data_IF_734951331975
#
_entry.id   IF_734951331975
#
_cell.length_a   1.000
_cell.length_b   1.000
_cell.length_c   1.000
_cell.angle_alpha   90.00
_cell.angle_beta   90.00
_cell.angle_gamma   90.00
#
_symmetry.space_group_name_H-M   'P 1'
#
loop_
_entity.id
_entity.type
_entity.pdbx_description
1 polymer ?
#
# COMPACT_ATOMS: atom_id res chain seq x y z
N UNK A 1 14.81 7.20 16.35
CA UNK A 1 13.94 6.74 15.64
C UNK A 1 14.86 6.41 14.06
N UNK A 2 15.81 5.45 13.97
CA UNK A 2 17.22 5.47 13.01
C UNK A 2 17.81 4.00 13.14
N UNK A 3 17.12 3.29 13.63
CA UNK A 3 17.75 2.00 14.13
C UNK A 3 16.99 0.77 13.24
N UNK A 4 15.78 0.91 12.88
CA UNK A 4 14.42 0.23 11.90
C UNK A 4 14.99 0.11 10.95
N UNK A 5 14.81 -1.10 10.26
CA UNK A 5 15.63 -1.79 9.34
C UNK A 5 14.42 -2.05 8.01
N UNK A 6 14.61 -1.99 6.87
CA UNK A 6 13.62 -2.88 5.89
C UNK A 6 13.65 -3.98 6.48
N UNK A 7 12.18 -4.15 6.71
CA UNK A 7 11.50 -5.61 6.87
C UNK A 7 11.94 -6.86 5.92
N UNK A 8 11.16 -7.98 5.60
CA UNK A 8 11.62 -8.93 5.65
C UNK A 8 10.54 -8.55 4.03
N UNK A 9 9.52 -8.32 4.58
CA UNK A 9 8.67 -7.83 3.49
C UNK A 9 8.09 -6.24 4.15
N UNK A 10 8.00 -5.73 2.40
CA UNK A 10 7.72 -3.96 2.34
C UNK A 10 6.61 -3.67 1.92
N UNK A 11 5.40 -3.60 3.22
CA UNK A 11 4.62 -3.29 3.53
C UNK A 11 4.38 -1.68 2.78
N UNK A 12 3.35 -1.75 2.07
CA UNK A 12 3.21 -0.27 1.72
C UNK A 12 2.07 0.76 2.71
N UNK A 13 2.77 1.86 3.16
CA UNK A 13 1.67 2.60 4.01
C UNK A 13 0.11 3.18 3.51
N UNK A 14 -0.90 2.63 3.89
CA UNK A 14 -1.76 2.22 3.85
C UNK A 14 -2.57 4.03 4.17
N UNK A 15 -1.83 5.12 4.55
CA UNK A 15 -2.40 6.10 4.50
C UNK A 15 -1.82 7.32 3.69
N UNK A 16 -0.33 6.87 3.16
CA UNK A 16 0.16 7.57 1.88
C UNK A 16 -0.21 6.54 0.60
N UNK A 17 -0.51 5.72 0.52
CA UNK A 17 -1.26 5.09 -0.31
C UNK A 17 -2.88 5.61 -1.19
N UNK A 18 -3.35 6.04 -0.13
CA UNK A 18 -4.94 6.60 -0.31
C UNK A 18 -4.77 8.29 -0.87
N UNK A 19 -3.59 8.92 -0.81
CA UNK A 19 -3.51 9.78 -1.31
C UNK A 19 -1.93 9.80 -2.52
N UNK A 20 -2.11 8.23 -3.32
CA UNK A 20 -1.76 7.84 -4.26
C UNK A 20 -0.11 8.14 -4.15
N UNK A 21 0.19 8.14 -2.84
CA UNK A 21 2.08 8.25 -2.69
C UNK A 21 2.57 6.57 -1.99
N UNK A 22 3.22 6.48 -3.08
CA UNK A 22 3.39 4.94 -2.64
C UNK A 22 5.06 4.25 -2.10
N UNK A 23 4.80 4.25 -0.35
CA UNK A 23 5.82 4.67 0.58
C UNK A 23 6.49 3.05 1.15
N UNK A 24 7.29 2.35 1.37
CA UNK A 24 7.88 1.61 1.75
C UNK A 24 7.60 2.04 3.68
N UNK A 25 6.99 1.38 4.34
CA UNK A 25 6.67 1.41 5.75
C UNK A 25 8.56 0.88 6.01
N UNK A 26 8.61 1.05 7.72
CA UNK A 26 10.19 0.49 8.35
C UNK A 26 9.33 -0.39 9.67
N UNK A 27 9.98 -1.64 9.58
CA UNK A 27 9.31 -2.52 10.69
C UNK A 27 10.58 -2.24 12.19
N UNK A 28 9.71 -2.15 13.56
CA UNK A 28 10.02 -2.17 14.49
C UNK A 28 10.25 -3.66 14.99
N UNK A 29 10.92 -4.33 15.45
CA UNK A 29 11.34 -5.59 15.85
C UNK A 29 10.73 -5.70 16.98
N UNK A 30 11.04 -4.97 18.41
CA UNK A 30 10.95 -4.88 19.92
C UNK A 30 9.38 -4.10 20.13
N UNK A 31 8.68 -3.46 19.24
CA UNK A 31 7.53 -3.20 18.98
C UNK A 31 6.37 -3.99 18.38
N UNK A 32 6.86 -5.09 17.47
CA UNK A 32 6.50 -5.36 16.64
C UNK A 32 5.22 -4.57 15.74
N UNK A 33 5.70 -3.17 15.54
CA UNK A 33 4.66 -2.68 14.88
C UNK A 33 5.59 -1.76 13.14
N UNK A 34 5.08 -1.28 12.41
CA UNK A 34 5.14 -0.72 10.88
C UNK A 34 5.10 0.85 11.58
N UNK A 35 6.01 1.48 11.06
CA UNK A 35 5.68 2.64 10.76
C UNK A 35 6.20 3.45 9.48
N UNK A 36 4.94 4.68 9.00
CA UNK A 36 5.90 5.67 7.99
C UNK A 36 6.22 6.39 7.68
N UNK A 37 7.09 6.52 7.77
CA UNK A 37 8.46 8.44 7.62
C UNK A 37 7.41 9.44 7.40
N UNK A 38 6.72 9.07 6.44
CA UNK A 38 6.22 10.56 5.65
C UNK A 38 5.18 10.76 6.37
N UNK A 39 4.44 10.35 7.00
CA UNK A 39 2.99 10.77 7.03
C UNK A 39 2.87 10.01 9.00
N UNK A 40 3.69 9.91 9.38
CA UNK A 40 4.09 9.12 10.76
C UNK A 40 2.79 8.05 10.81
N UNK A 41 2.29 7.45 10.32
CA UNK A 41 1.18 6.27 10.27
C UNK A 41 2.40 5.22 11.27
N UNK A 42 1.47 4.57 12.15
CA UNK A 42 2.18 3.56 12.86
C UNK A 42 0.37 2.57 12.98
N UNK A 43 1.16 1.21 12.82
CA UNK A 43 0.20 0.25 13.10
C UNK A 43 0.83 -1.52 13.47
N UNK A 44 -0.13 -2.09 13.83
CA UNK A 44 0.56 -3.79 14.14
C UNK A 44 0.44 -4.41 12.60
N UNK A 45 0.66 -5.90 12.09
CA UNK A 45 1.02 -5.85 10.58
C UNK A 45 -0.79 -6.25 10.26
N UNK A 46 -2.04 -6.46 11.32
CA UNK A 46 -3.01 -6.48 10.82
C UNK A 46 -3.00 -5.19 11.06
N UNK A 47 -3.33 -4.47 11.37
CA UNK A 47 -3.89 -3.52 11.16
C UNK A 47 -3.38 -2.82 9.33
N UNK A 48 -2.41 -2.76 9.23
CA UNK A 48 -1.66 -2.41 8.18
C UNK A 48 -2.56 -3.12 6.57
N UNK A 49 -2.55 -4.84 7.18
CA UNK A 49 -3.40 -5.42 6.31
C UNK A 49 -5.06 -5.24 5.73
N UNK A 50 -5.47 -4.86 6.97
CA UNK A 50 -6.84 -4.45 7.15
C UNK A 50 -6.95 -2.90 5.70
N UNK A 51 -5.88 -2.09 6.15
CA UNK A 51 -6.29 -0.74 5.97
C UNK A 51 -6.23 -0.66 4.45
N UNK A 52 -4.61 -1.81 3.86
CA UNK A 52 -4.63 -2.40 2.62
C UNK A 52 -5.83 -2.70 1.88
N UNK A 53 -6.64 -3.40 2.62
CA UNK A 53 -7.90 -3.83 1.60
C UNK A 53 -8.89 -2.88 1.45
N UNK A 54 -8.59 -1.79 2.21
CA UNK A 54 -9.89 -0.73 1.55
C UNK A 54 -9.23 0.36 0.79
N UNK A 55 -7.90 -0.22 0.47
CA UNK A 55 -7.46 0.40 -1.09
C UNK A 55 -7.74 -0.29 -1.64
N UNK A 56 -7.93 -1.59 -1.82
CA UNK A 56 -8.44 -2.41 -2.80
C UNK A 56 -9.46 -1.85 -3.33
N UNK A 57 -11.05 -0.85 -2.56
CA UNK A 57 -12.15 -0.75 -2.49
C UNK A 57 -11.96 0.08 -3.52
N UNK A 58 -11.35 1.32 -3.43
CA UNK A 58 -10.98 2.48 -4.22
C UNK A 58 -10.38 2.25 -5.47
N UNK A 59 -9.48 1.25 -5.45
CA UNK A 59 -9.10 0.71 -6.74
C UNK A 59 -9.34 -0.21 -7.27
N UNK A 60 -10.67 -0.53 -7.58
CA UNK A 60 -10.91 -2.01 -7.70
C UNK A 60 -10.71 -2.70 -8.61
N UNK A 61 -9.98 -2.03 -9.92
CA UNK A 61 -9.31 -2.96 -10.95
C UNK A 61 -8.24 -2.48 -10.99
N UNK A 62 -7.66 -1.97 -9.83
CA UNK A 62 -6.25 -2.06 -9.50
C UNK A 62 -5.61 -3.14 -10.17
N UNK A 63 -5.62 -4.57 -9.92
CA UNK A 63 -5.07 -6.00 -10.26
C UNK A 63 -5.45 -5.68 -11.82
N UNK A 64 -6.63 -5.04 -12.55
CA UNK A 64 -6.61 -5.83 -13.92
C UNK A 64 -6.39 -5.38 -14.51
N UNK A 65 -5.37 -5.78 -15.29
CA UNK A 65 -4.67 -5.53 -16.38
C UNK A 65 -5.59 -5.99 -17.85
N UNK A 66 -6.04 -4.41 -18.37
CA UNK A 66 -7.30 -3.86 -19.73
C UNK A 66 -5.66 -4.40 -20.67
N UNK A 67 -6.70 -4.99 -22.01
CA UNK A 67 -5.94 -5.24 -23.05
C UNK A 67 -7.08 -4.27 -24.19
N UNK A 68 -6.88 -4.41 -25.39
CA UNK A 68 -7.00 -3.98 -26.56
C UNK A 68 -9.01 -4.13 -26.61
N UNK A 69 -8.88 -5.65 -26.57
CA UNK A 69 -10.14 -5.98 -26.48
C UNK A 69 -11.01 -5.89 -25.37
N UNK A 70 -10.93 -4.86 -24.27
CA UNK A 70 -11.40 -4.39 -23.00
C UNK A 70 -12.45 -3.09 -23.44
N UNK A 71 -11.94 -1.99 -25.18
CA UNK A 71 -12.47 -1.14 -24.85
C UNK A 71 -12.51 -1.19 -25.86
N UNK A 72 -14.30 -0.03 -26.59
CA UNK A 72 -14.74 -0.28 -27.67
C UNK A 72 -13.76 0.31 -28.91
N UNK A 73 -13.83 -0.58 -29.89
CA UNK A 73 -13.76 -0.07 -31.13
C UNK A 73 -14.48 0.87 -32.01
N UNK A 74 -14.03 1.90 -32.37
CA UNK A 74 -14.60 3.27 -33.10
C UNK A 74 -13.85 2.85 -34.51
N UNK A 75 -14.54 1.89 -35.26
CA UNK A 75 -14.08 1.64 -36.72
C UNK A 75 -15.31 2.40 -37.48
N UNK A 76 -14.60 3.26 -38.35
CA UNK A 76 -15.46 4.18 -39.66
C UNK A 76 -16.01 3.24 -40.24
#
# INVERSE_FOLDING_TARGET
MAQSGKGRLNYRCPSCFMRDLDLDMFYDKDKKEFYCIRCQYTGTEEDVLEKNQMARFRYRDMMKRFNENDFEKFDD
#
